data_IF_780780486980
#
_entry.id   IF_780780486980
#
_cell.length_a   1.000
_cell.length_b   1.000
_cell.length_c   1.000
_cell.angle_alpha   90.00
_cell.angle_beta   90.00
_cell.angle_gamma   90.00
#
_symmetry.space_group_name_H-M   'P 1'
#
loop_
_entity.id
_entity.type
_entity.pdbx_description
1 polymer ?
#
# COMPACT_ATOMS: atom_id res chain seq x y z
N UNK A 1 -6.29 30.06 -12.47
CA UNK A 1 -6.79 29.47 -11.18
C UNK A 1 -8.31 29.56 -11.24
N UNK A 2 -9.12 28.59 -11.39
CA UNK A 2 -10.62 28.54 -11.53
C UNK A 2 -10.97 28.87 -10.13
N UNK A 3 -12.21 29.84 -10.50
CA UNK A 3 -12.54 30.57 -9.37
C UNK A 3 -13.31 29.65 -8.54
N UNK A 4 -13.96 28.31 -8.48
CA UNK A 4 -14.04 27.16 -7.95
C UNK A 4 -13.45 26.21 -7.27
N UNK A 5 -12.11 26.56 -7.68
CA UNK A 5 -11.23 25.96 -7.00
C UNK A 5 -10.40 26.32 -5.44
N UNK A 6 -10.75 27.71 -5.51
CA UNK A 6 -10.90 28.72 -4.49
C UNK A 6 -11.81 28.69 -3.48
N UNK A 7 -12.50 28.78 -3.70
CA UNK A 7 -13.80 28.93 -3.30
C UNK A 7 -13.71 26.81 -2.10
N UNK A 8 -13.76 26.67 -3.16
CA UNK A 8 -13.84 24.76 -2.16
C UNK A 8 -12.18 24.77 -0.94
N UNK A 9 -10.96 25.18 -2.06
CA UNK A 9 -10.25 25.02 -1.00
C UNK A 9 -10.94 25.92 0.67
N UNK A 10 -10.83 27.30 0.47
CA UNK A 10 -11.72 28.19 1.32
C UNK A 10 -12.35 26.58 2.45
N UNK A 11 -13.58 26.54 1.75
CA UNK A 11 -14.19 25.63 2.68
C UNK A 11 -13.49 24.15 3.10
N UNK A 12 -12.62 23.91 2.77
CA UNK A 12 -11.63 22.75 3.27
C UNK A 12 -10.69 23.28 4.59
N UNK A 13 -10.07 24.39 4.20
CA UNK A 13 -9.62 24.82 5.25
C UNK A 13 -10.10 25.37 6.53
N UNK A 14 -11.46 25.51 6.52
CA UNK A 14 -12.51 26.14 7.20
C UNK A 14 -12.69 25.27 8.40
N UNK A 15 -13.24 23.92 7.43
CA UNK A 15 -13.85 22.25 7.77
C UNK A 15 -12.52 21.28 8.34
N UNK A 16 -11.09 22.30 8.43
CA UNK A 16 -10.20 21.34 8.52
C UNK A 16 -9.64 21.99 10.19
N UNK A 17 -9.87 23.14 10.42
CA UNK A 17 -9.85 24.09 12.07
C UNK A 17 -10.84 24.46 12.40
N UNK A 18 -11.79 23.38 12.25
CA UNK A 18 -13.07 23.42 12.84
C UNK A 18 -13.09 22.24 14.22
N UNK A 19 -13.33 22.56 14.89
CA UNK A 19 -13.54 21.72 16.47
C UNK A 19 -14.35 20.76 16.30
N UNK A 20 -14.97 20.66 14.96
CA UNK A 20 -16.09 19.32 14.56
C UNK A 20 -15.12 17.69 14.64
N UNK A 21 -15.58 16.96 14.56
CA UNK A 21 -15.40 15.69 14.56
C UNK A 21 -14.93 15.37 12.94
N UNK A 22 -13.72 15.25 12.49
CA UNK A 22 -13.79 14.45 10.81
C UNK A 22 -14.24 13.12 10.57
N UNK A 23 -14.65 13.06 9.41
CA UNK A 23 -15.09 11.80 8.68
C UNK A 23 -14.36 10.36 8.77
N UNK A 24 -13.15 10.40 9.79
CA UNK A 24 -12.42 9.27 9.85
C UNK A 24 -13.27 8.86 10.70
N UNK A 25 -12.58 7.09 11.02
CA UNK A 25 -13.22 6.34 12.38
C UNK A 25 -12.72 7.10 13.36
N UNK A 26 -11.57 8.17 13.77
CA UNK A 26 -10.69 8.41 14.54
C UNK A 26 -11.43 9.77 15.28
N UNK A 27 -12.03 10.34 13.96
CA UNK A 27 -12.59 11.93 14.21
C UNK A 27 -11.76 12.85 14.15
N UNK A 28 -10.31 12.67 14.25
CA UNK A 28 -9.23 13.65 14.13
C UNK A 28 -8.44 13.43 13.31
N UNK A 29 -7.59 14.24 12.59
CA UNK A 29 -6.13 14.27 11.87
C UNK A 29 -5.32 13.48 12.58
N UNK A 30 -4.46 12.36 12.43
CA UNK A 30 -3.47 11.60 12.49
C UNK A 30 -2.17 12.75 12.76
N UNK A 31 -1.62 12.50 14.05
CA UNK A 31 -0.56 13.91 14.42
C UNK A 31 0.47 13.79 13.42
N UNK A 32 1.16 12.46 12.86
CA UNK A 32 2.66 12.39 12.30
C UNK A 32 2.17 12.84 11.05
N UNK A 33 0.83 12.65 10.18
CA UNK A 33 0.65 13.58 9.27
C UNK A 33 0.27 15.16 8.81
N UNK A 34 0.42 15.75 10.39
CA UNK A 34 -0.03 17.56 10.33
C UNK A 34 1.30 18.20 9.50
N UNK A 35 2.36 17.84 10.01
CA UNK A 35 3.46 18.82 9.02
C UNK A 35 3.39 18.71 7.66
N UNK A 36 3.05 17.29 6.89
CA UNK A 36 2.80 17.43 5.40
C UNK A 36 1.50 17.63 5.29
N UNK A 37 0.25 18.25 5.74
CA UNK A 37 -0.99 18.84 5.60
C UNK A 37 -1.03 20.02 5.76
N UNK A 38 -0.02 20.52 6.20
CA UNK A 38 0.19 22.15 6.54
C UNK A 38 0.62 22.51 5.21
N UNK A 39 1.91 21.45 4.99
CA UNK A 39 2.94 22.36 4.21
C UNK A 39 2.18 21.96 2.52
N UNK A 40 1.46 20.91 2.17
CA UNK A 40 0.89 20.72 1.61
C UNK A 40 -1.15 22.06 1.21
N UNK A 41 -1.51 22.38 2.49
CA UNK A 41 -2.48 23.21 2.57
C UNK A 41 -1.66 25.18 2.20
N UNK A 42 -0.36 25.13 2.74
CA UNK A 42 0.09 26.45 2.94
C UNK A 42 0.11 27.03 1.53
N UNK A 43 0.57 25.97 0.50
CA UNK A 43 0.66 26.34 -0.97
C UNK A 43 -0.42 26.56 -2.17
N UNK A 44 -0.76 27.45 -2.36
CA UNK A 44 -1.74 28.34 -3.40
C UNK A 44 -2.41 27.20 -3.94
N UNK A 45 -2.02 26.16 -4.81
CA UNK A 45 -2.32 24.66 -6.15
C UNK A 45 -2.62 23.71 -5.51
N UNK A 46 -2.74 23.69 -4.15
CA UNK A 46 -2.98 22.30 -3.29
C UNK A 46 -4.15 22.57 -2.16
N UNK A 47 -4.88 21.46 -2.01
CA UNK A 47 -5.90 21.31 -0.64
C UNK A 47 -5.78 19.52 -0.48
N UNK A 48 -5.66 19.23 1.03
CA UNK A 48 -5.83 18.07 1.32
C UNK A 48 -7.41 17.49 1.42
N UNK A 49 -7.81 16.73 0.92
CA UNK A 49 -9.44 16.35 1.62
C UNK A 49 -9.77 15.10 2.50
N UNK A 50 -8.66 14.00 2.80
CA UNK A 50 -9.21 12.96 3.58
C UNK A 50 -7.55 12.76 3.77
N UNK A 51 -7.10 11.97 4.74
CA UNK A 51 -5.80 11.42 4.99
C UNK A 51 -5.67 11.07 6.28
N UNK A 52 -4.79 9.55 6.30
CA UNK A 52 -4.16 8.51 7.19
C UNK A 52 -3.24 8.36 7.31
N UNK A 53 -2.54 8.35 8.37
CA UNK A 53 -0.67 8.01 8.47
C UNK A 53 0.06 6.75 8.42
N UNK A 54 -1.25 5.67 8.36
CA UNK A 54 -1.33 4.57 8.16
C UNK A 54 -2.33 3.65 9.46
N UNK A 55 -2.37 2.11 9.16
CA UNK A 55 -3.04 1.72 10.52
C UNK A 55 -2.89 -0.08 10.41
N UNK A 56 -3.11 -0.20 11.35
CA UNK A 56 -3.24 -1.91 11.64
C UNK A 56 -4.64 -2.07 12.16
N UNK A 57 -5.40 -2.78 11.40
CA UNK A 57 -6.91 -3.26 11.79
C UNK A 57 -7.20 -4.83 10.95
N UNK A 58 -8.02 -5.27 12.19
CA UNK A 58 -8.97 -6.23 11.54
C UNK A 58 -10.31 -5.92 11.24
N UNK A 59 -10.99 -6.46 9.94
CA UNK A 59 -12.00 -6.68 9.39
C UNK A 59 -12.65 -7.38 9.23
N UNK A 60 -14.25 -7.77 9.31
CA UNK A 60 -15.12 -8.36 9.28
C UNK A 60 -16.03 -7.79 8.04
N UNK A 61 -16.26 -8.39 7.46
CA UNK A 61 -16.67 -8.72 5.53
C UNK A 61 -18.08 -8.16 5.74
N UNK A 62 -18.60 -7.57 5.10
CA UNK A 62 -19.92 -7.50 4.91
C UNK A 62 -21.25 -8.51 4.43
N UNK A 63 -22.25 -8.65 5.20
CA UNK A 63 -23.12 -9.51 4.25
C UNK A 63 -23.10 -8.68 2.39
N UNK A 64 -23.20 -9.54 1.73
CA UNK A 64 -23.62 -9.08 0.29
C UNK A 64 -25.22 -8.98 0.38
N UNK A 65 -26.08 -8.34 0.47
CA UNK A 65 -27.66 -8.43 0.54
C UNK A 65 -27.89 -9.26 -0.81
N UNK A 66 -28.91 -10.45 -0.70
CA UNK A 66 -29.02 -11.09 -2.22
C UNK A 66 -29.98 -10.12 -2.18
N UNK A 67 -29.71 -9.50 -3.64
CA UNK A 67 -30.68 -8.86 -4.34
C UNK A 67 -31.61 -9.97 -4.23
N UNK A 68 -33.49 -9.61 -4.58
CA UNK A 68 -34.73 -9.83 -4.73
C UNK A 68 -34.45 -10.50 -6.41
N UNK A 69 -34.43 -11.19 -6.86
CA UNK A 69 -34.60 -11.05 -8.19
C UNK A 69 -36.12 -11.63 -8.59
N UNK A 70 -36.26 -10.76 -10.13
CA UNK A 70 -37.09 -11.04 -11.07
C UNK A 70 -37.32 -9.83 -11.94
N UNK A 71 -36.72 -9.51 -13.19
CA UNK A 71 -36.81 -8.38 -14.13
C UNK A 71 -36.40 -9.07 -15.07
N UNK A 72 -37.39 -9.90 -16.12
CA UNK A 72 -36.69 -10.61 -17.31
C UNK A 72 -35.92 -9.78 -17.97
N UNK A 73 -35.00 -9.64 -18.65
CA UNK A 73 -34.03 -9.60 -19.79
C UNK A 73 -34.36 -10.16 -20.87
N UNK A 74 -35.57 -9.69 -21.87
CA UNK A 74 -36.00 -10.63 -22.88
C UNK A 74 -34.84 -10.39 -23.83
N UNK A 75 -34.24 -11.30 -24.54
CA UNK A 75 -33.12 -10.39 -25.73
C UNK A 75 -34.12 -10.13 -26.83
N UNK A 76 -33.98 -8.86 -27.36
CA UNK A 76 -34.38 -8.86 -28.48
C UNK A 76 -33.13 -8.02 -29.56
N UNK A 77 -32.82 -8.71 -30.56
CA UNK A 77 -31.80 -8.16 -31.75
C UNK A 77 -32.43 -6.56 -32.61
N UNK A 78 -30.96 -6.01 -32.44
CA UNK A 78 -30.95 -4.92 -34.21
C UNK A 78 -29.89 -3.97 -33.57
N UNK A 79 -28.98 -3.60 -34.12
CA UNK A 79 -28.42 -3.07 -34.76
C UNK A 79 -29.04 -1.86 -35.08
N UNK A 80 -28.43 -0.68 -35.24
CA UNK A 80 -27.87 0.45 -36.54
C UNK A 80 -26.80 1.43 -36.05
N UNK A 81 -26.16 2.03 -36.59
CA UNK A 81 -25.03 3.45 -36.52
C UNK A 81 -25.68 4.33 -36.73
N UNK A 82 -24.73 5.28 -36.24
CA UNK A 82 -24.49 6.90 -36.53
C UNK A 82 -26.05 7.76 -37.41
N UNK A 83 -26.22 8.68 -36.82
CA UNK A 83 -25.82 10.45 -37.37
C UNK A 83 -25.83 11.40 -36.38
N UNK A 84 -25.40 12.54 -36.41
CA UNK A 84 -25.39 13.92 -35.90
C UNK A 84 -26.62 14.24 -35.87
N UNK A 85 -27.06 15.01 -34.94
CA UNK A 85 -27.28 16.72 -35.12
C UNK A 85 -28.18 17.33 -34.12
N UNK A 86 -26.94 18.08 -33.34
CA UNK A 86 -27.01 19.88 -33.45
C UNK A 86 -29.13 20.16 -32.39
N UNK A 87 -28.88 21.42 -31.57
CA UNK A 87 -29.39 22.36 -31.32
C UNK A 87 -30.27 22.95 -30.06
N UNK A 88 -29.69 23.55 -29.42
CA UNK A 88 -30.34 25.13 -28.27
C UNK A 88 -31.41 24.33 -27.38
N UNK A 89 -31.82 25.03 -26.20
CA UNK A 89 -30.92 25.76 -25.30
C UNK A 89 -31.96 25.71 -23.74
N UNK A 90 -31.54 25.97 -22.60
CA UNK A 90 -32.79 26.87 -21.93
C UNK A 90 -32.99 26.02 -20.41
N UNK A 91 -32.61 26.26 -19.35
CA UNK A 91 -33.73 26.06 -18.37
C UNK A 91 -33.10 25.31 -17.30
N UNK A 92 -32.81 25.74 -16.34
CA UNK A 92 -32.71 25.87 -14.87
C UNK A 92 -33.06 24.87 -14.19
N UNK A 93 -32.69 24.17 -13.77
CA UNK A 93 -33.84 23.23 -12.34
C UNK A 93 -32.78 22.90 -11.27
N UNK A 94 -32.50 24.05 -10.34
CA UNK A 94 -32.11 23.46 -8.96
C UNK A 94 -32.75 22.27 -8.23
N UNK A 95 -32.31 21.18 -8.55
CA UNK A 95 -32.52 20.07 -7.61
C UNK A 95 -32.64 20.27 -6.04
N UNK A 96 -33.57 21.11 -5.77
CA UNK A 96 -34.23 20.89 -4.11
C UNK A 96 -34.33 19.25 -3.39
N UNK A 97 -33.20 19.05 -2.55
CA UNK A 97 -33.66 17.82 -2.30
C UNK A 97 -34.89 17.73 -0.93
N UNK A 98 -35.90 17.38 -1.70
CA UNK A 98 -36.56 17.10 -0.47
C UNK A 98 -36.71 16.32 0.51
N UNK A 99 -36.37 16.92 2.10
CA UNK A 99 -36.35 15.86 3.17
C UNK A 99 -37.42 15.42 2.98
N UNK A 100 -37.41 14.04 2.78
CA UNK A 100 -38.82 12.80 3.51
C UNK A 100 -37.89 12.54 4.75
N UNK A 101 -38.91 12.60 5.50
CA UNK A 101 -38.81 12.46 6.82
C UNK A 101 -38.65 11.02 7.24
N UNK A 102 -37.30 10.46 7.88
CA UNK A 102 -37.41 9.35 8.61
C UNK A 102 -37.77 9.41 9.58
N UNK A 103 -39.25 7.77 9.46
CA UNK A 103 -39.61 7.90 10.64
C UNK A 103 -38.84 6.80 12.62
N UNK A 104 -38.59 7.87 13.41
CA UNK A 104 -38.10 7.40 14.68
C UNK A 104 -38.74 6.30 14.74
N UNK A 105 -38.09 5.15 14.54
CA UNK A 105 -38.13 3.77 15.20
C UNK A 105 -36.87 3.24 14.82
N UNK A 106 -36.33 3.37 14.38
CA UNK A 106 -34.99 2.34 13.90
C UNK A 106 -34.24 1.81 15.09
N UNK A 107 -34.16 0.88 15.77
CA UNK A 107 -34.06 0.56 16.59
C UNK A 107 -31.96 0.56 16.21
N UNK A 108 -31.19 1.63 17.13
CA UNK A 108 -29.86 1.36 17.05
C UNK A 108 -29.07 -0.63 17.13
N UNK A 109 -29.35 -1.04 16.73
CA UNK A 109 -29.12 -2.49 16.52
C UNK A 109 -29.82 -3.16 14.87
N UNK A 110 -31.05 -2.65 14.63
CA UNK A 110 -30.94 -2.53 13.44
C UNK A 110 -30.50 -1.93 12.02
N UNK A 111 -29.96 -0.49 13.10
CA UNK A 111 -29.20 0.53 11.81
C UNK A 111 -27.49 -0.59 12.28
N UNK A 112 -26.94 -0.51 13.29
CA UNK A 112 -25.77 -1.67 13.27
C UNK A 112 -26.09 -2.66 12.57
N UNK A 113 -27.29 -3.94 12.41
CA UNK A 113 -27.26 -4.51 11.44
C UNK A 113 -27.61 -4.43 9.82
N UNK A 114 -27.59 -3.04 9.79
CA UNK A 114 -27.33 -2.31 8.29
C UNK A 114 -26.62 -1.64 7.79
N UNK A 115 -25.56 -1.58 8.74
CA UNK A 115 -24.14 -1.04 8.52
C UNK A 115 -23.10 -2.48 8.57
N UNK A 116 -23.43 -3.81 8.86
CA UNK A 116 -22.64 -5.12 8.80
C UNK A 116 -23.44 -5.45 7.25
N UNK A 117 -24.45 -5.10 7.03
CA UNK A 117 -25.05 -5.71 5.17
C UNK A 117 -24.07 -4.51 4.61
N UNK A 118 -23.75 -3.88 4.32
CA UNK A 118 -23.01 -2.60 3.51
C UNK A 118 -22.14 -2.66 3.52
N UNK A 119 -21.38 -2.51 4.64
CA UNK A 119 -19.67 -1.63 4.55
C UNK A 119 -18.85 -2.61 5.40
N UNK A 120 -19.32 -4.09 5.88
CA UNK A 120 -18.67 -5.03 6.80
C UNK A 120 -18.24 -3.59 8.44
N UNK A 121 -17.66 -4.50 9.39
CA UNK A 121 -17.06 -4.31 10.69
C UNK A 121 -15.71 -4.23 11.37
N UNK A 122 -15.25 -3.02 11.81
CA UNK A 122 -14.15 -3.09 12.32
C UNK A 122 -13.83 -3.67 13.43
N UNK A 123 -13.21 -4.59 13.88
CA UNK A 123 -12.92 -5.34 14.80
C UNK A 123 -11.87 -4.86 15.84
N UNK A 124 -10.57 -4.10 15.01
CA UNK A 124 -10.06 -3.67 15.73
C UNK A 124 -9.08 -2.65 14.62
N UNK A 125 -8.78 -1.15 15.23
CA UNK A 125 -7.89 -0.64 15.02
C UNK A 125 -6.71 0.01 15.37
N UNK A 126 -5.67 0.29 14.55
CA UNK A 126 -5.13 1.28 15.72
C UNK A 126 -3.99 2.00 14.69
N UNK A 127 -3.78 3.33 15.12
CA UNK A 127 -2.41 4.04 14.05
C UNK A 127 -1.25 3.83 14.75
N UNK A 128 -1.07 2.73 15.54
CA UNK A 128 0.28 3.01 16.20
C UNK A 128 0.84 1.14 16.32
N UNK A 129 2.05 0.92 16.17
CA UNK A 129 2.16 -0.29 15.94
C UNK A 129 2.03 -1.36 17.85
N UNK A 130 1.74 -2.37 17.56
CA UNK A 130 0.94 -3.13 18.34
C UNK A 130 1.81 -3.40 19.21
N UNK A 131 2.00 -3.00 20.81
CA UNK A 131 2.69 -3.36 21.62
C UNK A 131 2.41 -4.70 22.50
N UNK A 132 3.49 -5.80 22.40
CA UNK A 132 3.28 -7.12 23.00
C UNK A 132 3.24 -6.69 24.59
N UNK A 133 2.47 -7.35 25.34
CA UNK A 133 2.54 -7.80 27.11
C UNK A 133 3.93 -7.97 27.18
N UNK A 134 3.94 -7.91 28.95
CA UNK A 134 5.79 -8.26 29.01
C UNK A 134 5.51 -9.80 29.21
N UNK A 135 3.98 -10.49 29.34
CA UNK A 135 3.70 -11.59 30.12
C UNK A 135 3.06 -12.66 29.43
N UNK A 136 3.42 -12.68 27.93
CA UNK A 136 3.26 -13.30 27.06
C UNK A 136 2.40 -14.75 27.42
N UNK A 137 3.44 -15.85 27.73
CA UNK A 137 3.31 -16.54 28.14
C UNK A 137 2.10 -17.47 29.22
N UNK A 138 1.95 -16.03 29.98
CA UNK A 138 0.71 -16.46 31.32
C UNK A 138 -0.64 -16.07 30.24
N UNK A 139 -0.21 -15.58 29.40
CA UNK A 139 -1.55 -14.64 28.39
C UNK A 139 -2.10 -15.33 26.99
N UNK A 140 -1.96 -16.54 26.56
CA UNK A 140 -1.87 -16.56 25.05
C UNK A 140 -2.84 -16.18 24.21
N UNK A 141 -4.04 -15.49 24.95
CA UNK A 141 -5.15 -15.23 24.18
C UNK A 141 -5.32 -13.58 24.33
N UNK A 142 -4.34 -13.05 24.58
CA UNK A 142 -4.14 -11.41 24.47
C UNK A 142 -4.17 -10.90 22.99
N UNK A 143 -3.52 -12.14 22.15
CA UNK A 143 -3.60 -11.63 20.83
C UNK A 143 -4.94 -11.28 20.33
N UNK A 144 -5.86 -12.69 20.51
CA UNK A 144 -7.39 -12.11 20.04
C UNK A 144 -8.20 -11.53 20.65
N UNK A 145 -7.81 -11.20 22.04
CA UNK A 145 -8.86 -10.42 22.44
C UNK A 145 -8.40 -9.06 21.87
N UNK A 146 -6.96 -8.34 21.81
CA UNK A 146 -6.58 -7.41 20.63
C UNK A 146 -6.90 -7.04 19.48
N UNK A 147 -7.06 -8.08 18.64
CA UNK A 147 -7.58 -7.92 17.22
C UNK A 147 -8.82 -8.15 17.09
N UNK A 148 -9.69 -8.88 17.91
CA UNK A 148 -10.82 -9.01 17.89
C UNK A 148 -12.01 -8.33 19.04
N UNK A 149 -10.95 -7.43 20.08
CA UNK A 149 -12.01 -7.06 20.92
C UNK A 149 -13.31 -7.24 21.60
N UNK A 150 -13.59 -6.20 21.55
CA UNK A 150 -15.10 -6.57 21.44
C UNK A 150 -15.83 -8.45 21.41
N UNK A 151 -15.05 -8.64 20.33
CA UNK A 151 -16.00 -9.64 19.68
C UNK A 151 -15.11 -11.35 20.13
N UNK A 152 -14.02 -10.70 21.21
CA UNK A 152 -12.96 -12.00 21.15
C UNK A 152 -13.76 -13.34 22.05
N UNK A 153 -14.66 -13.26 22.52
CA UNK A 153 -15.21 -14.28 23.39
C UNK A 153 -16.02 -14.91 22.26
N UNK A 154 -16.53 -14.40 21.14
CA UNK A 154 -16.73 -15.45 19.77
C UNK A 154 -15.92 -16.19 19.16
N UNK A 155 -14.23 -16.02 19.64
CA UNK A 155 -13.61 -16.80 18.42
C UNK A 155 -13.46 -17.62 19.20
N UNK A 156 -13.16 -18.71 18.43
CA UNK A 156 -12.79 -20.30 18.49
C UNK A 156 -11.85 -20.80 17.77
N UNK A 157 -10.54 -21.63 18.39
CA UNK A 157 -9.80 -21.89 17.66
C UNK A 157 -10.26 -23.31 16.98
N UNK A 158 -9.69 -23.38 15.68
CA UNK A 158 -9.65 -24.96 15.45
C UNK A 158 -9.08 -25.98 15.78
N UNK A 159 -9.10 -26.12 16.70
CA UNK A 159 -8.31 -27.67 17.09
C UNK A 159 -8.60 -28.83 15.89
N UNK A 160 -7.04 -29.19 15.46
CA UNK A 160 -7.36 -30.60 14.88
C UNK A 160 -7.26 -32.08 15.69
N UNK A 161 -8.53 -31.84 15.72
CA UNK A 161 -9.29 -33.16 16.05
C UNK A 161 -9.09 -34.39 14.50
N UNK A 162 -8.58 -35.69 14.61
CA UNK A 162 -8.23 -36.69 14.10
C UNK A 162 -9.75 -36.78 12.80
N UNK A 163 -10.75 -36.51 13.06
CA UNK A 163 -12.33 -37.03 12.48
C UNK A 163 -12.62 -34.91 11.98
N UNK A 164 -12.01 -34.06 12.29
CA UNK A 164 -12.53 -33.27 11.52
C UNK A 164 -11.83 -32.50 9.68
N UNK A 165 -10.71 -33.76 9.30
CA UNK A 165 -10.32 -33.48 8.14
C UNK A 165 -11.79 -33.50 7.24
N UNK A 166 -12.81 -34.06 7.61
CA UNK A 166 -14.24 -33.82 6.83
C UNK A 166 -14.90 -32.49 6.87
N UNK A 167 -14.77 -31.99 7.86
CA UNK A 167 -15.56 -30.30 8.39
C UNK A 167 -14.25 -29.66 7.38
N UNK A 168 -13.26 -29.57 7.39
CA UNK A 168 -12.47 -28.82 6.55
C UNK A 168 -12.89 -28.73 4.91
N UNK A 169 -13.15 -29.90 4.40
CA UNK A 169 -13.95 -29.88 3.10
C UNK A 169 -14.86 -29.27 2.71
N UNK A 170 -15.67 -29.60 3.68
CA UNK A 170 -17.20 -28.86 4.07
C UNK A 170 -17.69 -27.49 3.90
N UNK A 171 -16.80 -26.66 4.45
CA UNK A 171 -16.60 -25.14 4.56
C UNK A 171 -16.97 -24.65 3.16
N UNK A 172 -18.33 -23.81 3.08
CA UNK A 172 -18.87 -23.41 2.26
C UNK A 172 -17.71 -21.91 2.44
N UNK A 173 -16.51 -21.63 1.90
CA UNK A 173 -15.52 -20.24 1.86
C UNK A 173 -16.31 -19.55 0.85
N UNK A 174 -16.96 -19.57 0.16
CA UNK A 174 -17.59 -18.51 -0.24
C UNK A 174 -18.83 -18.15 0.22
N UNK A 175 -19.45 -19.04 0.63
CA UNK A 175 -20.76 -18.02 1.38
C UNK A 175 -20.21 -17.79 2.77
N UNK A 176 -19.37 -17.88 3.08
CA UNK A 176 -18.61 -17.56 5.01
C UNK A 176 -18.44 -16.14 4.46
N UNK A 177 -18.87 -15.43 5.61
CA UNK A 177 -18.11 -14.02 5.93
C UNK A 177 -16.50 -13.89 5.98
N UNK A 178 -15.47 -13.44 5.73
CA UNK A 178 -14.20 -13.41 6.12
C UNK A 178 -13.80 -12.20 7.29
N UNK A 179 -13.00 -12.58 7.95
CA UNK A 179 -12.04 -11.49 9.28
C UNK A 179 -10.75 -11.47 8.45
N UNK A 180 -10.43 -10.66 8.20
CA UNK A 180 -9.16 -9.78 7.36
C UNK A 180 -8.27 -9.36 8.67
N UNK A 181 -6.80 -9.55 8.50
CA UNK A 181 -5.84 -9.00 9.22
C UNK A 181 -5.33 -7.62 7.81
N UNK A 182 -5.27 -6.85 8.21
CA UNK A 182 -4.76 -5.46 7.13
C UNK A 182 -3.49 -4.63 8.22
N UNK A 183 -2.82 -4.14 7.23
CA UNK A 183 -1.97 -3.35 7.39
C UNK A 183 -1.99 -2.23 6.09
N UNK A 184 -2.42 -1.10 6.31
CA UNK A 184 -2.93 0.08 5.50
C UNK A 184 -1.73 1.21 5.45
N UNK A 185 -0.87 1.18 4.45
CA UNK A 185 0.05 2.08 5.02
C UNK A 185 -0.79 3.86 4.84
N UNK A 186 0.15 5.05 4.82
CA UNK A 186 -0.24 6.18 4.81
C UNK A 186 -0.99 6.73 3.76
N UNK A 187 -2.05 6.94 3.28
CA UNK A 187 -3.08 7.87 2.14
C UNK A 187 -3.44 9.29 2.15
N UNK A 188 -3.00 9.71 1.14
CA UNK A 188 -4.07 11.28 1.08
C UNK A 188 -4.74 11.62 -0.40
N UNK A 189 -5.40 12.03 0.15
CA UNK A 189 -6.45 13.01 -1.02
C UNK A 189 -5.72 14.40 -1.12
N UNK A 190 -5.96 14.67 -2.30
CA UNK A 190 -5.63 15.98 -2.48
C UNK A 190 -6.36 16.49 -3.86
N UNK A 191 -7.39 17.20 -3.48
CA UNK A 191 -7.58 18.77 -4.80
C UNK A 191 -6.67 19.41 -5.44
N UNK A 192 -5.88 19.46 -6.80
CA UNK A 192 -5.29 20.45 -7.09
C UNK A 192 -5.62 21.36 -8.15
N UNK A 193 -5.11 22.90 -8.07
CA UNK A 193 -5.94 23.60 -9.06
C UNK A 193 -5.97 23.66 -10.53
N UNK A 194 -5.10 22.60 -11.13
CA UNK A 194 -4.88 22.21 -11.94
C UNK A 194 -4.19 21.06 -12.56
N UNK A 195 -4.60 20.74 -13.88
CA UNK A 195 -3.78 19.36 -14.22
C UNK A 195 -2.46 19.31 -13.95
N UNK A 196 -1.34 20.47 -14.42
CA UNK A 196 0.19 20.56 -14.55
C UNK A 196 0.49 19.96 -12.88
N UNK A 197 -0.44 21.15 -12.33
CA UNK A 197 0.33 21.13 -10.30
C UNK A 197 0.10 19.58 -10.10
N UNK A 198 -1.32 18.71 -10.61
CA UNK A 198 -1.45 17.44 -10.07
C UNK A 198 -0.25 16.81 -10.79
N UNK A 199 0.03 16.72 -11.87
CA UNK A 199 0.84 15.96 -12.32
C UNK A 199 2.51 16.18 -11.56
N UNK A 200 2.76 17.40 -11.70
CA UNK A 200 4.33 17.37 -11.03
C UNK A 200 4.39 17.11 -9.50
N UNK A 201 3.02 16.99 -8.64
CA UNK A 201 2.69 16.84 -7.43
C UNK A 201 2.83 14.83 -7.38
N UNK A 202 2.15 14.38 -8.54
CA UNK A 202 1.91 12.56 -8.65
C UNK A 202 3.52 12.29 -8.63
N UNK A 203 4.05 13.24 -9.55
CA UNK A 203 5.68 12.46 -10.09
C UNK A 203 6.98 12.67 -8.42
N UNK A 204 6.72 13.81 -7.65
CA UNK A 204 7.23 14.19 -6.57
C UNK A 204 7.02 12.93 -5.37
N UNK A 205 5.28 12.78 -5.72
CA UNK A 205 4.93 11.33 -5.11
C UNK A 205 5.53 9.94 -5.06
N UNK A 206 5.49 9.58 -6.77
CA UNK A 206 6.16 8.10 -7.33
C UNK A 206 7.62 8.64 -6.77
N UNK A 207 8.15 9.68 -7.16
CA UNK A 207 9.47 9.22 -6.67
C UNK A 207 10.05 9.18 -5.39
N UNK A 208 9.19 9.56 -4.56
CA UNK A 208 9.63 9.11 -3.06
C UNK A 208 8.37 7.84 -2.58
N UNK A 209 8.21 6.73 -3.63
CA UNK A 209 7.99 5.47 -3.40
C UNK A 209 6.71 5.50 -3.45
N UNK A 210 5.44 6.41 -3.90
CA UNK A 210 4.08 5.91 -3.25
C UNK A 210 3.53 5.78 -4.92
N UNK A 211 3.96 4.05 -5.12
CA UNK A 211 4.39 3.85 -6.63
C UNK A 211 2.44 3.19 -7.20
N UNK A 212 1.44 3.07 -5.85
CA UNK A 212 -0.04 3.05 -6.72
C UNK A 212 -0.72 4.26 -6.69
N UNK A 213 0.28 5.81 -6.36
CA UNK A 213 -0.68 6.89 -6.24
C UNK A 213 -1.12 7.39 -7.93
N UNK A 214 -1.99 8.31 -8.12
CA UNK A 214 -2.63 8.21 -9.09
C UNK A 214 -3.78 9.74 -9.32
N UNK A 215 -3.90 10.34 -10.62
CA UNK A 215 -4.66 11.10 -10.39
C UNK A 215 -6.17 10.63 -11.05
N UNK A 216 -7.03 10.74 -10.10
CA UNK A 216 -8.88 10.64 -10.60
C UNK A 216 -9.62 11.00 -11.58
N UNK A 217 -10.07 10.73 -12.30
CA UNK A 217 -10.90 11.01 -13.43
C UNK A 217 -11.89 12.22 -13.29
N UNK A 218 -11.73 13.23 -13.49
CA UNK A 218 -13.10 14.03 -13.18
C UNK A 218 -13.56 15.31 -13.56
N UNK A 219 -14.45 15.28 -13.92
CA UNK A 219 -14.57 16.58 -14.96
C UNK A 219 -14.27 18.17 -14.01
N UNK A 220 -14.88 18.40 -12.85
CA UNK A 220 -15.05 19.17 -11.95
C UNK A 220 -13.86 19.31 -10.98
N UNK A 221 -12.94 18.45 -10.81
CA UNK A 221 -11.69 18.66 -9.91
C UNK A 221 -10.70 17.60 -10.46
N UNK A 222 -10.00 17.91 -10.45
CA UNK A 222 -8.72 17.27 -10.15
C UNK A 222 -8.23 16.92 -9.81
N UNK A 223 -8.18 15.54 -8.54
CA UNK A 223 -8.00 14.89 -7.53
C UNK A 223 -6.68 14.06 -7.71
N UNK A 224 -6.15 13.58 -6.77
CA UNK A 224 -4.63 12.97 -6.57
C UNK A 224 -4.95 12.26 -5.23
N UNK A 225 -5.30 10.72 -5.66
CA UNK A 225 -4.74 9.81 -4.98
C UNK A 225 -3.44 9.42 -4.22
N UNK A 226 -2.66 9.70 -3.34
CA UNK A 226 -1.38 9.41 -2.84
C UNK A 226 -1.51 7.86 -2.14
N UNK A 227 -1.01 6.74 -2.72
CA UNK A 227 -0.67 5.64 -1.93
C UNK A 227 0.42 5.22 -2.09
N UNK A 228 0.59 4.09 -0.94
CA UNK A 228 1.70 2.90 -0.74
C UNK A 228 1.85 1.97 -1.46
N UNK A 229 3.14 0.92 -1.25
CA UNK A 229 2.73 -0.37 -1.95
C UNK A 229 2.92 -1.27 -0.64
N UNK A 230 3.17 -0.86 0.51
CA UNK A 230 3.46 -1.14 1.63
C UNK A 230 2.24 -1.74 2.58
N UNK A 231 1.03 -2.46 1.89
CA UNK A 231 -0.10 -3.03 2.28
C UNK A 231 0.33 -4.23 2.87
N UNK A 232 -0.40 -4.73 3.70
CA UNK A 232 -0.77 -6.23 3.84
C UNK A 232 -2.07 -6.47 4.04
N UNK A 233 -2.67 -7.54 3.37
CA UNK A 233 -3.74 -8.36 3.50
C UNK A 233 -4.10 -9.68 3.57
N UNK A 234 -4.53 -9.97 4.66
CA UNK A 234 -4.82 -11.71 5.06
C UNK A 234 -5.65 -11.74 5.82
N UNK A 235 -6.46 -12.87 5.42
CA UNK A 235 -7.55 -13.49 5.37
C UNK A 235 -7.19 -14.37 7.19
N UNK A 236 -7.96 -14.33 7.95
CA UNK A 236 -7.49 -14.86 9.37
C UNK A 236 -8.46 -15.45 10.24
N UNK A 237 -9.89 -15.66 10.21
CA UNK A 237 -11.35 -16.13 10.06
C UNK A 237 -12.04 -15.80 9.38
N UNK A 238 -13.06 -17.05 9.87
CA UNK A 238 -14.26 -16.63 9.33
C UNK A 238 -15.66 -16.76 10.00
N UNK A 239 -16.79 -16.53 9.61
CA UNK A 239 -18.27 -16.76 10.07
C UNK A 239 -18.72 -17.77 9.19
N UNK A 240 -19.10 -19.42 9.36
CA UNK A 240 -20.23 -19.65 8.83
C UNK A 240 -21.22 -19.33 8.00
N UNK A 241 -21.58 -19.40 6.80
CA UNK A 241 -23.30 -18.78 6.24
C UNK A 241 -24.19 -19.65 6.95
N UNK A 242 -25.39 -19.30 7.88
CA UNK A 242 -26.38 -20.45 8.37
C UNK A 242 -27.13 -20.78 7.62
N UNK A 243 -26.45 -21.33 6.28
CA UNK A 243 -27.20 -21.81 5.06
C UNK A 243 -27.24 -23.51 4.79
N UNK A 244 -25.95 -23.95 5.74
CA UNK A 244 -25.65 -25.19 6.42
C UNK A 244 -26.21 -26.12 7.10
N UNK A 245 -27.32 -26.11 7.66
CA UNK A 245 -27.91 -27.54 8.88
C UNK A 245 -29.81 -27.37 8.22
N UNK A 246 -29.96 -27.95 6.83
CA UNK A 246 -30.85 -29.13 7.11
C UNK A 246 -29.93 -30.50 7.30
N UNK A 247 -30.78 -30.51 8.76
CA UNK A 247 -31.80 -31.35 9.40
C UNK A 247 -31.20 -31.92 10.83
N UNK A 248 -32.49 -30.87 11.32
CA UNK A 248 -32.77 -31.80 13.10
C UNK A 248 -34.07 -31.75 13.04
N UNK A 249 -34.68 -32.57 12.42
CA UNK A 249 -35.58 -33.09 12.51
C UNK A 249 -35.48 -33.99 14.17
N UNK A 250 -35.62 -33.03 15.52
CA UNK A 250 -35.78 -33.27 16.68
C UNK A 250 -36.63 -32.14 17.69
N UNK A 251 -37.97 -32.90 17.55
CA UNK A 251 -38.59 -31.97 18.98
C UNK A 251 -37.81 -32.23 20.41
N UNK A 252 -37.62 -31.15 20.37
CA UNK A 252 -37.68 -30.81 22.18
C UNK A 252 -37.09 -30.13 22.78
N UNK A 253 -37.89 -29.00 23.52
CA UNK A 253 -37.83 -27.82 24.61
C UNK A 253 -37.19 -27.14 24.03
N UNK A 254 -38.03 -25.78 23.92
CA UNK A 254 -38.18 -24.13 24.10
C UNK A 254 -37.41 -23.81 25.42
N UNK A 255 -35.83 -23.63 24.91
CA UNK A 255 -34.65 -23.30 26.00
C UNK A 255 -34.71 -21.73 25.52
N UNK A 256 -35.22 -20.58 26.06
CA UNK A 256 -35.09 -19.43 25.86
C UNK A 256 -33.45 -19.09 26.68
N UNK A 257 -32.79 -19.33 25.19
CA UNK A 257 -31.28 -18.85 24.95
C UNK A 257 -31.26 -17.60 24.85
N UNK A 258 -30.86 -16.54 25.49
CA UNK A 258 -30.25 -15.44 24.51
C UNK A 258 -29.54 -15.57 23.34
N UNK A 259 -29.67 -14.83 22.39
CA UNK A 259 -29.65 -15.11 20.85
C UNK A 259 -28.09 -15.21 20.58
N UNK A 260 -27.45 -16.67 20.91
CA UNK A 260 -26.51 -16.81 20.53
C UNK A 260 -25.68 -16.30 19.14
N UNK A 261 -24.76 -15.02 19.96
CA UNK A 261 -24.20 -14.69 18.40
C UNK A 261 -23.32 -15.63 17.89
N UNK A 262 -22.79 -15.87 16.48
CA UNK A 262 -22.49 -16.56 15.84
C UNK A 262 -20.89 -16.87 16.08
N UNK A 263 -20.70 -17.74 16.19
CA UNK A 263 -19.25 -17.99 16.05
C UNK A 263 -18.18 -17.50 15.30
N UNK A 264 -16.71 -16.77 15.60
CA UNK A 264 -16.12 -16.65 14.48
C UNK A 264 -14.83 -17.66 14.73
N UNK A 265 -14.58 -18.65 13.86
CA UNK A 265 -13.52 -19.35 13.26
C UNK A 265 -12.26 -19.16 12.95
N UNK A 266 -11.30 -18.93 13.90
CA UNK A 266 -9.64 -19.08 13.41
C UNK A 266 -9.53 -19.74 12.46
N UNK A 267 -8.77 -19.66 11.86
CA UNK A 267 -8.40 -20.12 10.29
C UNK A 267 -6.43 -20.68 10.74
N UNK A 268 -5.82 -19.32 11.52
CA UNK A 268 -4.63 -19.30 11.62
C UNK A 268 -4.54 -19.55 12.81
N UNK A 269 -3.11 -20.01 12.95
CA UNK A 269 -2.42 -20.26 14.48
C UNK A 269 -2.28 -18.70 15.12
N UNK A 270 -2.25 -18.89 16.69
CA UNK A 270 -1.48 -17.68 17.56
C UNK A 270 -0.11 -17.53 16.87
N UNK A 271 0.81 -18.03 16.41
CA UNK A 271 1.92 -17.89 16.43
C UNK A 271 2.08 -17.07 15.13
N UNK A 272 0.83 -17.58 13.98
CA UNK A 272 0.87 -16.78 12.53
C UNK A 272 0.09 -15.53 12.68
N UNK A 273 -1.02 -14.88 13.72
CA UNK A 273 -0.99 -13.93 14.25
C UNK A 273 0.01 -13.03 14.67
N UNK A 274 0.99 -13.98 15.53
CA UNK A 274 2.18 -12.96 16.10
C UNK A 274 2.74 -12.34 14.71
N UNK A 275 3.44 -13.43 13.97
CA UNK A 275 3.89 -12.55 12.63
C UNK A 275 3.27 -11.60 11.76
N UNK A 276 2.12 -11.80 11.84
CA UNK A 276 1.54 -10.46 11.25
C UNK A 276 1.44 -9.52 11.66
N UNK A 277 1.54 -9.37 12.89
CA UNK A 277 1.92 -8.08 13.93
C UNK A 277 3.04 -7.20 13.73
N UNK A 278 4.20 -8.76 14.00
CA UNK A 278 5.21 -8.14 13.94
C UNK A 278 5.90 -7.29 12.15
N UNK A 279 5.31 -8.56 11.19
CA UNK A 279 5.62 -7.91 10.25
C UNK A 279 4.53 -6.27 10.02
N UNK A 280 3.26 -5.90 10.80
CA UNK A 280 3.53 -4.78 10.52
C UNK A 280 3.47 -3.58 11.39
N UNK A 281 4.40 -3.45 12.42
CA UNK A 281 4.93 -3.44 12.89
C UNK A 281 6.58 -2.73 12.08
N UNK A 282 7.03 -3.69 11.58
CA UNK A 282 8.09 -3.45 10.82
C UNK A 282 7.47 -2.45 9.33
N UNK A 283 6.27 -2.56 9.21
CA UNK A 283 5.49 -1.92 7.88
C UNK A 283 5.18 -0.54 8.32
N UNK A 284 5.25 0.00 9.69
CA UNK A 284 4.96 1.46 9.82
C UNK A 284 6.43 2.15 10.04
N UNK A 285 7.09 1.14 11.02
CA UNK A 285 8.48 1.60 10.58
C UNK A 285 8.93 2.04 9.05
N UNK A 286 8.34 1.45 8.34
CA UNK A 286 9.08 1.59 6.76
C UNK A 286 8.16 3.00 6.35
N UNK A 287 6.78 2.93 6.52
CA UNK A 287 6.17 3.88 6.39
C UNK A 287 6.12 5.31 6.91
N UNK A 288 6.60 5.36 8.24
CA UNK A 288 7.21 6.69 9.10
C UNK A 288 8.16 6.78 8.26
N UNK A 289 9.38 6.33 7.92
CA UNK A 289 10.45 6.50 7.04
C UNK A 289 10.27 6.76 5.59
N UNK A 290 9.25 6.44 5.13
CA UNK A 290 8.59 6.76 3.68
C UNK A 290 8.12 8.33 3.66
N UNK A 291 7.02 8.71 4.86
CA UNK A 291 6.63 9.63 5.07
C UNK A 291 7.63 11.00 5.49
N UNK A 292 8.06 11.09 5.64
CA UNK A 292 9.83 11.77 6.28
C UNK A 292 10.38 11.96 4.86
N UNK A 293 10.79 11.02 3.66
CA UNK A 293 11.42 11.55 3.05
C UNK A 293 10.42 12.18 1.70
N UNK A 294 9.55 11.69 1.73
CA UNK A 294 8.37 12.38 1.24
C UNK A 294 8.15 14.01 1.50
N UNK A 295 7.73 14.54 2.74
CA UNK A 295 7.99 15.73 3.71
C UNK A 295 9.15 16.32 2.98
N UNK A 296 10.47 15.81 2.73
CA UNK A 296 11.60 16.22 2.60
C UNK A 296 11.62 16.98 1.38
N UNK A 297 11.04 15.86 0.15
CA UNK A 297 10.94 16.60 -1.11
C UNK A 297 10.26 17.43 -1.28
N UNK A 298 8.81 17.32 -0.69
CA UNK A 298 7.93 18.18 -0.90
C UNK A 298 8.30 20.08 -0.58
N UNK A 299 8.33 19.45 0.63
CA UNK A 299 9.27 20.86 0.75
C UNK A 299 10.32 21.52 0.63
N UNK A 300 10.94 20.90 -0.09
CA UNK A 300 12.33 21.41 -1.28
C UNK A 300 11.36 21.99 -2.80
N UNK A 301 10.13 21.18 -2.79
CA UNK A 301 9.27 21.59 -4.04
C UNK A 301 8.73 22.98 -3.98
N UNK A 302 7.83 22.88 -2.72
CA UNK A 302 6.77 23.52 -2.53
C UNK A 302 7.01 24.53 -1.83
N UNK A 303 8.51 24.80 -1.38
CA UNK A 303 8.64 26.12 -0.95
C UNK A 303 9.80 26.67 -1.70
N UNK A 304 10.49 26.24 -2.67
CA UNK A 304 11.33 26.90 -3.68
C UNK A 304 10.53 27.31 -4.95
N UNK A 305 9.10 26.71 -5.31
CA UNK A 305 8.53 27.01 -6.17
C UNK A 305 7.83 28.76 -6.00
N UNK A 306 8.03 29.34 -4.73
CA UNK A 306 7.15 30.33 -4.07
C UNK A 306 8.31 31.62 -4.55
N UNK A 307 9.65 31.28 -5.28
CA UNK A 307 10.81 32.05 -4.35
C UNK A 307 12.18 32.38 -5.98
N UNK A 308 11.75 32.66 -6.79
CA UNK A 308 12.56 32.83 -7.63
C UNK A 308 11.94 33.41 -8.43
N UNK A 309 12.04 34.98 -8.00
CA UNK A 309 12.23 36.13 -9.20
C UNK A 309 13.53 36.79 -8.50
N UNK A 310 14.63 36.39 -9.18
CA UNK A 310 15.53 37.24 -9.04
C UNK A 310 15.58 38.55 -9.62
N UNK A 311 16.16 39.65 -9.34
CA UNK A 311 16.24 40.69 -9.33
C UNK A 311 16.09 41.67 -10.98
N UNK A 312 16.47 40.26 -11.80
CA UNK A 312 16.58 40.63 -13.14
C UNK A 312 15.49 40.46 -14.20
N UNK A 313 14.36 39.81 -13.71
CA UNK A 313 13.21 39.53 -14.47
C UNK A 313 13.60 38.23 -15.39
N UNK A 314 14.87 37.59 -15.20
CA UNK A 314 15.39 36.56 -16.05
C UNK A 314 14.80 35.05 -15.17
N UNK A 315 13.79 34.23 -15.62
CA UNK A 315 12.97 32.86 -15.19
C UNK A 315 14.45 32.04 -14.93
N UNK A 316 14.53 32.01 -13.77
CA UNK A 316 15.29 30.62 -13.94
C UNK A 316 15.19 29.22 -13.90
N UNK A 317 15.69 28.77 -15.63
CA UNK A 317 14.96 27.20 -15.74
C UNK A 317 15.33 26.30 -14.52
N UNK A 318 14.89 25.49 -14.24
CA UNK A 318 15.13 24.84 -13.16
C UNK A 318 15.16 23.46 -13.51
N UNK A 319 16.15 22.45 -13.17
CA UNK A 319 15.65 21.64 -14.44
C UNK A 319 14.88 20.20 -12.77
N UNK A 320 14.48 19.33 -13.54
CA UNK A 320 13.49 18.01 -12.93
C UNK A 320 14.09 17.00 -11.77
N UNK A 321 15.47 17.48 -11.79
CA UNK A 321 16.41 16.97 -10.24
C UNK A 321 16.63 18.27 -9.55
N UNK A 322 16.15 19.61 -9.39
CA UNK A 322 16.52 20.43 -8.85
C UNK A 322 17.76 21.28 -9.32
N UNK A 323 18.59 20.67 -10.13
CA UNK A 323 19.64 21.72 -9.90
C UNK A 323 19.65 22.63 -10.95
N UNK A 324 20.68 23.64 -11.60
CA UNK A 324 20.46 24.76 -12.49
C UNK A 324 20.32 24.14 -13.65
N UNK A 325 19.98 24.82 -14.75
CA UNK A 325 19.62 23.87 -15.90
C UNK A 325 21.09 24.52 -16.91
N UNK A 326 21.69 23.42 -16.96
CA UNK A 326 22.92 23.14 -18.23
C UNK A 326 22.37 23.40 -19.22
N UNK A 327 22.88 24.12 -20.37
CA UNK A 327 22.47 24.66 -22.24
C UNK A 327 22.29 23.33 -22.50
N UNK A 328 21.51 23.04 -23.43
CA UNK A 328 21.66 22.01 -24.26
C UNK A 328 23.08 21.76 -24.87
N UNK A 329 23.54 22.32 -25.19
CA UNK A 329 24.98 22.46 -25.90
C UNK A 329 26.10 21.98 -24.88
N UNK A 330 25.97 22.09 -23.65
CA UNK A 330 26.48 22.13 -22.33
C UNK A 330 26.72 20.79 -21.98
N UNK A 331 25.50 20.18 -22.09
CA UNK A 331 25.27 18.91 -21.68
C UNK A 331 25.84 17.96 -22.91
N UNK A 332 25.26 18.12 -24.21
CA UNK A 332 26.05 17.49 -24.81
C UNK A 332 27.62 17.05 -25.04
N UNK A 333 28.33 18.30 -24.43
CA UNK A 333 30.05 18.33 -24.21
C UNK A 333 30.28 18.00 -22.60
N UNK A 334 29.52 17.92 -21.97
CA UNK A 334 29.61 17.17 -20.69
C UNK A 334 29.54 15.51 -21.12
N UNK A 335 28.63 15.16 -21.75
CA UNK A 335 28.06 13.73 -21.70
C UNK A 335 29.18 13.05 -22.67
N UNK A 336 30.00 13.83 -23.60
CA UNK A 336 31.01 13.45 -24.52
C UNK A 336 32.32 13.48 -23.57
N UNK A 337 32.44 14.50 -22.87
CA UNK A 337 33.84 14.22 -21.87
C UNK A 337 33.52 13.13 -20.86
N UNK A 338 32.59 12.78 -20.34
CA UNK A 338 32.34 11.72 -19.26
C UNK A 338 32.37 10.37 -20.42
N UNK A 339 31.67 10.33 -21.53
CA UNK A 339 31.60 9.07 -22.00
C UNK A 339 33.13 8.79 -22.44
N UNK A 340 34.05 9.84 -22.65
CA UNK A 340 35.49 9.45 -23.37
C UNK A 340 36.41 8.78 -22.23
N UNK A 341 36.15 9.62 -20.84
CA UNK A 341 36.84 9.27 -19.84
C UNK A 341 36.39 7.78 -19.19
N UNK A 342 34.71 7.33 -19.17
CA UNK A 342 34.93 6.24 -19.13
C UNK A 342 34.76 5.16 -20.32
N UNK A 343 35.47 5.79 -21.39
CA UNK A 343 35.81 4.39 -22.41
C UNK A 343 37.50 4.47 -22.25
N UNK A 344 37.90 5.23 -21.72
CA UNK A 344 39.71 5.95 -21.82
C UNK A 344 39.48 4.23 -20.45
N UNK A 345 39.29 4.44 -19.16
CA UNK A 345 39.46 3.77 -17.75
C UNK A 345 38.86 2.45 -18.13
N UNK A 346 37.96 1.82 -19.09
CA UNK A 346 37.47 0.68 -19.14
C UNK A 346 38.62 0.18 -20.71
N UNK A 347 39.20 1.03 -21.12
CA UNK A 347 40.51 0.56 -22.04
C UNK A 347 41.26 -0.02 -21.07
N UNK A 348 41.78 1.27 -20.22
CA UNK A 348 42.60 0.75 -18.85
C UNK A 348 42.74 -0.39 -18.51
N UNK A 349 41.85 -0.87 -17.69
CA UNK A 349 41.00 -1.89 -16.69
C UNK A 349 41.41 -3.26 -17.76
N UNK A 350 40.67 -3.26 -19.23
CA UNK A 350 41.00 -3.81 -20.23
C UNK A 350 42.32 -4.35 -20.25
N UNK A 351 43.28 -3.46 -20.30
CA UNK A 351 44.87 -3.53 -20.92
C UNK A 351 45.32 -4.46 -19.42
N UNK A 352 45.28 -3.54 -18.35
CA UNK A 352 45.98 -4.37 -17.17
C UNK A 352 44.98 -5.59 -16.74
N UNK A 353 43.82 -6.12 -16.78
CA UNK A 353 43.25 -7.40 -17.08
C UNK A 353 44.56 -8.46 -18.19
N UNK A 354 44.32 -7.69 -19.59
CA UNK A 354 45.37 -8.62 -20.57
C UNK A 354 46.72 -8.48 -19.74
N UNK A 355 46.92 -7.90 -19.44
CA UNK A 355 48.74 -7.89 -19.06
C UNK A 355 48.80 -8.68 -18.19
N UNK A 356 47.89 -9.08 -16.73
CA UNK A 356 47.87 -10.07 -15.86
C UNK A 356 47.16 -11.63 -16.28
N UNK A 357 46.86 -11.67 -17.59
CA UNK A 357 46.65 -12.74 -18.23
C UNK A 357 48.14 -13.28 -18.30
N UNK A 358 48.65 -12.20 -19.43
CA UNK A 358 49.47 -12.84 -19.88
C UNK A 358 51.34 -12.94 -19.16
N UNK A 359 51.05 -12.24 -17.96
CA UNK A 359 52.06 -12.74 -16.70
C UNK A 359 51.86 -13.90 -16.24
N UNK A 360 50.37 -14.14 -16.36
CA UNK A 360 50.04 -15.65 -15.49
C UNK A 360 50.51 -16.76 -16.49
N UNK A 361 50.16 -16.73 -17.49
CA UNK A 361 50.04 -17.41 -18.81
C UNK A 361 51.94 -17.70 -18.61
N UNK A 362 52.79 -16.80 -18.73
CA UNK A 362 53.99 -16.97 -19.05
C UNK A 362 54.63 -17.64 -17.47
N UNK A 363 54.02 -17.61 -16.27
CA UNK A 363 54.57 -18.22 -15.20
C UNK A 363 53.99 -19.59 -15.02
N UNK A 364 52.65 -19.96 -15.60
CA UNK A 364 52.53 -21.58 -16.11
C UNK A 364 53.14 -22.15 -17.02
N UNK A 365 53.36 -21.47 -17.66
CA UNK A 365 54.29 -22.02 -18.70
C UNK A 365 56.15 -22.51 -18.08
N UNK A 366 56.56 -21.35 -17.57
CA UNK A 366 57.60 -21.05 -16.78
C UNK A 366 57.83 -22.47 -16.02
N UNK A 367 56.52 -22.75 -15.34
CA UNK A 367 56.64 -24.17 -14.21
C UNK A 367 57.14 -24.82 -14.78
N UNK A 368 55.77 -25.28 -15.60
CA UNK A 368 55.86 -26.61 -16.84
C UNK A 368 57.27 -26.79 -17.51
N UNK A 369 58.04 -25.71 -17.83
CA UNK A 369 59.21 -25.94 -18.37
C UNK A 369 60.24 -26.34 -17.21
N UNK A 370 59.88 -26.20 -15.83
CA UNK A 370 60.88 -25.98 -14.75
C UNK A 370 60.47 -27.93 -14.22
N UNK A 371 59.58 -28.23 -14.51
CA UNK A 371 59.23 -30.09 -14.06
C UNK A 371 59.36 -30.94 -15.16
N UNK A 372 59.48 -30.03 -16.65
CA UNK A 372 59.63 -31.00 -17.90
C UNK A 372 61.51 -31.10 -17.20
N UNK A 373 62.10 -30.18 -16.81
CA UNK A 373 63.55 -30.36 -16.56
C UNK A 373 64.22 -30.97 -15.03
N UNK A 374 63.31 -31.15 -14.09
CA UNK A 374 63.24 -32.13 -12.41
C UNK A 374 62.92 -32.96 -12.96
N UNK A 375 62.58 -33.88 -13.89
CA UNK A 375 62.11 -34.98 -14.43
C UNK A 375 63.36 -35.64 -14.12
N UNK A 376 64.43 -35.46 -14.82
CA UNK A 376 65.72 -35.85 -15.47
C UNK A 376 66.62 -35.99 -14.46
N UNK A 377 66.60 -35.52 -13.03
CA UNK A 377 67.62 -35.63 -12.15
C UNK A 377 67.54 -37.01 -11.09
N UNK A 378 66.50 -37.83 -10.85
CA UNK A 378 65.99 -38.69 -10.48
C UNK A 378 66.27 -40.19 -10.86
N UNK A 379 67.14 -39.94 -11.74
CA UNK A 379 67.44 -41.24 -12.30
C UNK A 379 68.71 -41.65 -12.33
N UNK A 380 69.66 -41.33 -11.63
CA UNK A 380 71.35 -41.72 -11.75
C UNK A 380 71.96 -41.82 -10.26
N UNK A 381 71.13 -42.45 -9.26
CA UNK A 381 71.60 -42.78 -7.98
C UNK A 381 71.63 -43.92 -7.47
N UNK A 382 71.17 -44.89 -8.43
CA UNK A 382 70.98 -46.70 -7.88
C UNK A 382 72.06 -47.75 -8.71
N UNK A 383 73.31 -47.02 -8.83
CA UNK A 383 74.64 -47.74 -9.36
C UNK A 383 75.57 -47.54 -9.14
N UNK A 384 76.87 -47.77 -7.90
CA UNK A 384 77.75 -47.65 -7.86
C UNK A 384 78.20 -48.08 -6.37
N UNK A 385 78.19 -48.91 -5.66
CA UNK A 385 78.87 -49.15 -4.48
C UNK A 385 78.99 -51.07 -4.36
N UNK A 386 80.03 -50.93 -5.33
CA UNK A 386 80.05 -52.64 -4.60
C UNK A 386 81.37 -52.79 -6.03
N UNK A 387 82.57 -52.79 -5.91
CA UNK A 387 84.00 -53.69 -6.41
C UNK A 387 85.09 -53.31 -5.36
N UNK A 388 86.36 -54.15 -5.20
CA UNK A 388 87.53 -54.49 -4.69
C UNK A 388 87.93 -54.20 -3.64
N UNK A 389 88.21 -54.88 -2.75
CA UNK A 389 89.44 -55.56 -2.09
C UNK A 389 90.86 -55.21 -3.43
#
# INVERSE_FOLDING_TARGET
MSDGFLTRKKTILVALNSDTPDKSPKGYVDEPLLPLIVLINNHQDYVTTSSCSGRICTYLEGLESEAEGDGEVEAGSDNKQDRDQHTVDGGEEEEEETAKGYEENTSLAAVEAAKRAKGGQWLYVSHDPVVFPDQILEHPRWIVETLFGPEAHRVVLMEEKQGDQETMRTIDMARSQLVYFKFEPMILHIEAATPTAAKTFLNHSLFSGYRNSGILPSAKRTMLAIRSTLKLDAPIAYIPSSSSTTNANTSSSAATTTAGQEKIHLMVSLSYLRVLIDLSNDKFRMNVAQMARFEERLSKHLLNADGSVAADGKKVKVSDQGGEWEDKDARRERKKREGMLKQEGAAKVRAEKRAAAEAEAARVAAAAAAEATGAGATEVKEKSTSTSA
#
